data_IF_796701615313
#
_entry.id   IF_796701615313
#
_cell.length_a   1.000
_cell.length_b   1.000
_cell.length_c   1.000
_cell.angle_alpha   90.00
_cell.angle_beta   90.00
_cell.angle_gamma   90.00
#
_symmetry.space_group_name_H-M   'P 1'
#
loop_
_entity.id
_entity.type
_entity.pdbx_description
1 polymer ?
#
# COMPACT_ATOMS: atom_id res chain seq x y z
N UNK A 1 13.25 2.38 26.73
CA UNK A 1 12.44 2.98 25.41
C UNK A 1 13.54 2.45 24.12
N UNK A 2 12.97 1.18 23.07
CA UNK A 2 13.62 0.62 21.82
C UNK A 2 13.90 1.81 20.99
N UNK A 3 15.14 2.51 21.19
CA UNK A 3 15.68 3.66 20.14
C UNK A 3 15.39 2.69 18.46
N UNK A 4 14.42 4.13 18.11
CA UNK A 4 13.42 3.94 16.90
C UNK A 4 13.65 3.12 15.93
N UNK A 5 13.24 1.79 15.25
CA UNK A 5 13.52 1.22 13.88
C UNK A 5 12.47 1.72 13.27
N UNK A 6 13.20 1.41 11.97
CA UNK A 6 13.00 1.97 10.72
C UNK A 6 10.80 2.07 10.32
N UNK A 7 10.16 2.22 11.08
CA UNK A 7 8.87 1.72 10.99
C UNK A 7 7.98 2.10 8.94
N UNK A 8 8.54 1.15 8.32
CA UNK A 8 7.76 1.46 7.16
C UNK A 8 6.82 1.44 6.70
N UNK A 9 5.63 0.52 7.86
CA UNK A 9 4.60 0.56 7.55
C UNK A 9 3.77 2.03 7.85
N UNK A 10 3.97 2.78 8.93
CA UNK A 10 3.70 3.87 9.54
C UNK A 10 4.29 5.14 8.33
N UNK A 11 5.08 4.97 7.84
CA UNK A 11 5.76 5.86 6.63
C UNK A 11 4.98 5.50 5.63
N UNK A 12 4.48 4.31 4.85
CA UNK A 12 3.46 4.25 3.84
C UNK A 12 2.11 4.82 3.97
N UNK A 13 1.19 4.49 5.86
CA UNK A 13 0.52 4.78 6.23
C UNK A 13 0.32 6.69 5.54
N UNK A 14 1.17 6.81 6.39
CA UNK A 14 1.34 8.51 6.52
C UNK A 14 1.61 9.42 5.05
N UNK A 15 2.79 8.52 4.00
CA UNK A 15 2.17 9.10 2.83
C UNK A 15 1.00 8.12 1.49
N UNK A 16 0.13 7.70 2.30
CA UNK A 16 -1.11 7.37 2.02
C UNK A 16 -2.24 8.53 2.05
N UNK A 17 -1.76 9.11 3.33
CA UNK A 17 -2.73 10.19 4.39
C UNK A 17 -2.71 11.17 3.90
N UNK A 18 -1.11 11.96 3.53
CA UNK A 18 -1.06 13.04 3.19
C UNK A 18 -1.21 13.55 1.84
N UNK A 19 -1.55 14.69 1.60
CA UNK A 19 -1.37 15.62 0.64
C UNK A 19 -0.06 15.87 -0.50
N UNK A 20 -0.26 16.00 -1.46
CA UNK A 20 1.08 16.64 -2.52
C UNK A 20 1.50 17.80 -1.89
N UNK A 21 2.71 17.33 -1.06
CA UNK A 21 3.44 18.61 -0.31
C UNK A 21 3.31 18.72 0.66
N UNK A 22 3.05 17.68 1.66
CA UNK A 22 2.93 17.63 2.68
C UNK A 22 4.65 17.42 3.56
N UNK A 23 5.46 18.29 4.41
CA UNK A 23 7.26 17.83 4.51
C UNK A 23 7.02 17.00 5.68
N UNK A 24 6.17 16.28 6.51
CA UNK A 24 5.97 15.11 7.11
C UNK A 24 6.80 13.71 6.24
N UNK A 25 6.79 13.53 4.95
CA UNK A 25 7.40 13.06 3.82
C UNK A 25 8.74 12.90 3.53
N UNK A 26 9.61 14.02 3.92
CA UNK A 26 11.04 14.21 3.63
C UNK A 26 12.04 13.54 4.42
N UNK A 27 12.13 12.56 3.94
CA UNK A 27 14.07 11.99 4.52
C UNK A 27 13.96 11.31 5.41
N UNK A 28 13.26 9.86 5.25
CA UNK A 28 13.81 8.42 5.26
C UNK A 28 14.96 7.77 4.52
N UNK A 29 16.24 8.09 5.17
CA UNK A 29 17.28 7.63 4.54
C UNK A 29 16.91 5.94 4.28
N UNK A 30 17.76 5.99 2.76
CA UNK A 30 17.38 4.51 2.22
C UNK A 30 16.24 3.78 2.03
N UNK A 31 15.20 4.94 2.07
CA UNK A 31 13.92 4.11 1.80
C UNK A 31 12.95 4.40 0.39
N UNK A 32 12.58 3.51 -0.67
CA UNK A 32 12.17 3.83 -1.84
C UNK A 32 10.78 3.83 -1.92
N UNK A 33 9.77 4.65 -2.24
CA UNK A 33 8.73 4.91 -2.27
C UNK A 33 7.75 5.06 -3.61
N UNK A 34 6.86 4.66 -3.71
CA UNK A 34 5.77 5.10 -4.79
C UNK A 34 4.54 5.66 -4.22
N UNK A 35 3.93 7.03 -5.00
CA UNK A 35 2.46 6.90 -3.88
C UNK A 35 1.27 6.97 -5.58
N UNK A 36 0.03 6.25 -5.24
CA UNK A 36 -1.01 6.57 -6.73
C UNK A 36 -2.22 6.77 -5.99
N UNK A 37 -3.40 6.42 -7.07
CA UNK A 37 -4.70 6.57 -6.80
C UNK A 37 -5.54 5.43 -7.74
N UNK A 38 -6.46 5.02 -7.08
CA UNK A 38 -7.25 4.00 -7.98
C UNK A 38 -8.77 3.72 -7.23
N UNK A 39 -9.27 4.15 -8.65
CA UNK A 39 -10.84 3.66 -8.11
C UNK A 39 -11.35 3.07 -8.89
N UNK A 40 -12.14 1.72 -8.34
CA UNK A 40 -12.61 0.55 -8.94
C UNK A 40 -13.59 0.13 -7.96
N UNK A 41 -14.86 -0.69 -8.85
CA UNK A 41 -15.63 -1.95 -7.86
C UNK A 41 -14.73 -3.56 -8.32
N UNK A 42 -13.49 -3.41 -8.79
CA UNK A 42 -12.69 -4.61 -9.05
C UNK A 42 -11.73 -4.53 -8.03
N UNK A 43 -11.34 -5.74 -7.31
CA UNK A 43 -9.92 -5.59 -6.25
C UNK A 43 -8.77 -6.00 -7.71
N UNK A 44 -8.57 -6.93 -8.31
CA UNK A 44 -8.02 -6.59 -9.40
C UNK A 44 -7.29 -5.86 -9.79
N UNK A 45 -7.67 -4.59 -10.27
CA UNK A 45 -7.74 -2.82 -10.65
C UNK A 45 -6.73 -2.43 -9.68
N UNK A 46 -7.02 -2.91 -8.23
CA UNK A 46 -5.91 -1.86 -7.01
C UNK A 46 -4.98 -2.92 -7.37
N UNK A 47 -4.94 -3.92 -7.43
CA UNK A 47 -3.19 -4.99 -7.16
C UNK A 47 -2.61 -4.59 -8.64
N UNK A 48 -3.41 -4.23 -10.24
CA UNK A 48 -2.79 -4.37 -11.20
C UNK A 48 -2.28 -3.13 -11.07
N UNK A 49 -3.03 -1.62 -10.47
CA UNK A 49 -2.37 -0.44 -10.66
C UNK A 49 -1.44 0.12 -9.61
N UNK A 50 -1.26 -0.91 -8.31
CA UNK A 50 -0.33 -1.03 -7.46
C UNK A 50 0.87 -1.50 -8.14
N UNK A 51 0.93 -2.82 -8.70
CA UNK A 51 2.02 -3.40 -9.06
C UNK A 51 2.43 -3.12 -10.55
N UNK A 52 1.66 -2.16 -11.30
CA UNK A 52 2.18 -1.19 -12.20
C UNK A 52 3.11 0.13 -11.53
N UNK A 53 2.81 0.33 -10.79
CA UNK A 53 2.94 1.57 -10.05
C UNK A 53 4.93 1.63 -9.59
N UNK A 54 5.07 0.48 -8.66
CA UNK A 54 5.89 -0.17 -7.98
C UNK A 54 6.82 -0.89 -9.04
N UNK A 55 6.62 -1.23 -10.43
CA UNK A 55 7.21 -1.37 -11.71
C UNK A 55 7.93 -0.44 -12.16
N UNK A 56 7.42 0.64 -12.48
CA UNK A 56 7.78 1.83 -12.98
C UNK A 56 8.42 2.59 -12.53
N UNK A 57 8.11 2.41 -11.10
CA UNK A 57 9.19 3.35 -9.95
C UNK A 57 10.48 2.48 -9.86
N UNK A 58 10.57 0.97 -10.24
CA UNK A 58 11.55 0.41 -9.86
C UNK A 58 11.74 -0.03 -8.14
N UNK A 59 10.53 0.10 -7.69
CA UNK A 59 10.57 -0.40 -6.30
C UNK A 59 10.61 -2.03 -6.26
N UNK A 60 10.62 -2.79 -7.35
CA UNK A 60 10.37 -3.89 -7.27
C UNK A 60 10.99 -4.23 -8.98
N UNK A 61 11.26 -5.50 -9.34
CA UNK A 61 12.26 -6.22 -10.64
C UNK A 61 10.53 -6.87 -10.80
N UNK A 62 10.07 -7.25 -12.12
CA UNK A 62 8.81 -7.38 -12.29
C UNK A 62 9.34 -8.53 -13.21
N UNK A 63 10.34 -8.83 -13.41
CA UNK A 63 11.14 -10.38 -14.16
C UNK A 63 11.77 -11.22 -12.44
N UNK A 64 11.04 -10.79 -11.35
CA UNK A 64 12.00 -11.36 -10.66
C UNK A 64 10.44 -11.87 -9.72
N UNK A 65 10.16 -13.11 -10.00
CA UNK A 65 8.41 -13.22 -9.11
C UNK A 65 8.72 -13.65 -7.74
N UNK A 66 10.26 -13.76 -7.36
CA UNK A 66 9.89 -13.32 -5.28
C UNK A 66 9.42 -12.19 -4.95
N UNK A 67 9.99 -11.08 -5.69
CA UNK A 67 9.56 -9.55 -5.39
C UNK A 67 7.94 -8.89 -6.13
N UNK A 68 7.46 -9.89 -7.03
CA UNK A 68 6.34 -10.09 -7.22
C UNK A 68 5.39 -10.18 -6.59
N UNK A 69 5.72 -12.00 -6.22
CA UNK A 69 4.64 -12.61 -4.76
C UNK A 69 4.78 -11.89 -3.88
N UNK A 70 6.31 -11.07 -3.31
CA UNK A 70 5.80 -10.39 -1.92
C UNK A 70 5.01 -8.95 -2.04
N UNK A 71 5.00 -8.65 -2.73
CA UNK A 71 4.31 -7.02 -3.59
C UNK A 71 2.76 -7.54 -3.44
N UNK A 72 2.60 -8.94 -4.21
CA UNK A 72 0.92 -9.23 -4.31
C UNK A 72 0.48 -9.54 -2.90
N UNK A 73 1.30 -10.77 -2.27
CA UNK A 73 0.67 -10.57 -0.51
C UNK A 73 0.62 -9.31 0.59
N UNK A 74 1.37 -8.83 -0.06
CA UNK A 74 1.21 -7.41 1.22
C UNK A 74 -0.05 -6.50 0.45
N UNK A 75 -0.23 -6.54 -0.83
CA UNK A 75 -1.48 -6.06 -1.66
C UNK A 75 -3.02 -6.45 -1.00
N UNK A 76 -2.75 -7.78 -1.09
CA UNK A 76 -3.66 -8.74 -0.88
C UNK A 76 -4.55 -8.40 1.14
N UNK A 77 -2.99 -8.55 2.12
CA UNK A 77 -3.20 -8.22 3.23
C UNK A 77 -3.87 -6.65 3.27
N UNK A 78 -3.34 -5.95 2.47
CA UNK A 78 -3.70 -4.17 2.49
C UNK A 78 -5.42 -3.91 2.09
N UNK A 79 -5.65 -4.72 1.17
CA UNK A 79 -7.06 -5.12 0.48
C UNK A 79 -7.93 -5.52 1.92
N UNK A 80 -7.74 -6.53 2.24
CA UNK A 80 -8.40 -7.21 3.37
C UNK A 80 -8.82 -6.20 4.55
N UNK A 81 -7.73 -5.12 4.84
CA UNK A 81 -7.72 -3.83 6.26
C UNK A 81 -8.99 -3.15 5.37
N UNK A 82 -9.00 -2.93 3.95
CA UNK A 82 -9.85 -2.09 3.52
C UNK A 82 -11.37 -2.60 3.38
N UNK A 83 -11.15 -4.14 2.71
CA UNK A 83 -12.74 -4.68 3.01
C UNK A 83 -13.27 -5.26 4.49
N UNK A 84 -12.45 -5.17 5.16
CA UNK A 84 -12.65 -5.57 6.85
C UNK A 84 -13.52 -7.09 6.78
N UNK A 85 -12.92 -7.84 6.30
CA UNK A 85 -12.92 -9.43 6.02
C UNK A 85 -13.12 -9.63 5.04
N UNK A 86 -14.24 -10.22 3.56
CA UNK A 86 -14.41 -10.63 2.29
C UNK A 86 -13.95 -9.99 1.60
N UNK A 87 -12.83 -10.52 0.66
CA UNK A 87 -12.18 -9.77 -0.77
C UNK A 87 -13.33 -9.47 -1.93
N UNK A 88 -14.26 -8.64 -1.60
CA UNK A 88 -15.32 -8.45 -2.71
C UNK A 88 -15.68 -7.22 -2.09
N UNK A 89 -16.14 -6.38 -3.68
CA UNK A 89 -16.58 -4.92 -4.15
C UNK A 89 -17.57 -4.98 -5.05
N UNK A 90 -17.37 -5.37 -6.06
CA UNK A 90 -18.61 -5.62 -7.21
C UNK A 90 -19.88 -6.93 -7.03
N UNK A 91 -19.16 -7.38 -6.23
CA UNK A 91 -20.21 -8.65 -5.68
C UNK A 91 -21.55 -8.50 -4.78
N UNK A 92 -20.49 -7.68 -3.95
CA UNK A 92 -21.41 -7.02 -2.91
C UNK A 92 -21.93 -5.57 -3.33
N UNK A 93 -22.35 -4.65 -4.31
CA UNK A 93 -22.31 -3.16 -4.74
C UNK A 93 -21.20 -2.39 -3.93
N UNK A 94 -20.43 -2.50 -3.76
CA UNK A 94 -19.54 -1.63 -3.70
C UNK A 94 -18.53 -0.84 -4.48
N UNK A 95 -18.19 0.14 -4.29
CA UNK A 95 -16.88 0.87 -4.77
C UNK A 95 -15.96 1.51 -3.79
N UNK A 96 -14.55 1.21 -4.18
CA UNK A 96 -13.81 2.31 -3.42
C UNK A 96 -13.25 3.56 -4.61
N UNK A 97 -12.60 4.28 -3.65
CA UNK A 97 -12.02 5.57 -4.08
C UNK A 97 -10.61 5.71 -3.49
N UNK A 98 -9.22 5.00 -3.73
CA UNK A 98 -8.43 4.95 -3.07
C UNK A 98 -6.67 5.52 -3.32
N UNK A 99 -6.61 6.23 -2.14
CA UNK A 99 -5.04 6.61 -2.57
C UNK A 99 -4.16 5.52 -1.81
N UNK A 100 -2.89 4.94 -2.50
CA UNK A 100 -1.84 3.97 -2.14
C UNK A 100 -0.85 4.44 -2.13
N UNK A 101 0.05 3.72 -1.12
CA UNK A 101 1.90 3.94 -0.87
C UNK A 101 2.00 2.81 -0.85
N UNK A 102 3.59 2.48 -2.03
CA UNK A 102 4.22 1.28 -1.55
C UNK A 102 6.05 1.63 -1.19
N UNK A 103 6.21 1.47 0.00
CA UNK A 103 7.58 1.29 0.38
C UNK A 103 8.26 -0.10 0.22
N UNK A 104 10.08 0.23 -0.27
CA UNK A 104 10.65 -0.43 0.19
C UNK A 104 11.81 -0.04 1.26
N UNK A 105 12.20 -0.96 2.21
CA UNK A 105 13.58 -0.69 2.88
C UNK A 105 14.07 -2.06 3.94
N UNK A 106 14.79 -1.73 4.62
CA UNK A 106 15.45 -2.62 5.74
C UNK A 106 14.58 -2.05 7.02
N UNK A 107 13.45 -2.63 7.72
CA UNK A 107 12.82 -1.99 8.92
C UNK A 107 13.63 -1.89 9.97
N UNK A 108 14.46 -3.40 9.99
CA UNK A 108 15.21 -4.20 10.87
C UNK A 108 16.69 -3.45 11.19
N UNK A 109 17.41 -3.65 12.26
CA UNK A 109 18.71 -2.81 12.60
C UNK A 109 19.77 -4.20 12.01
N UNK A 110 19.49 -5.57 12.20
CA UNK A 110 19.66 -6.43 11.77
C UNK A 110 19.80 -6.44 10.12
N UNK A 111 20.97 -6.49 9.17
CA UNK A 111 21.07 -6.23 8.27
C UNK A 111 20.74 -7.61 7.19
N UNK A 112 20.84 -9.10 7.90
CA UNK A 112 20.43 -10.41 7.45
C UNK A 112 19.10 -10.23 7.49
N UNK A 113 17.75 -9.41 7.96
CA UNK A 113 16.38 -9.40 7.76
C UNK A 113 16.05 -8.90 6.42
N UNK A 114 17.45 -8.05 5.58
CA UNK A 114 16.87 -7.75 4.21
C UNK A 114 15.64 -6.62 4.24
N UNK A 115 15.34 -6.39 3.02
CA UNK A 115 14.40 -5.74 2.40
C UNK A 115 13.20 -6.10 3.14
N UNK A 116 12.26 -5.29 3.27
CA UNK A 116 11.24 -5.12 3.75
C UNK A 116 9.96 -4.50 2.76
N UNK A 117 8.62 -5.09 2.49
CA UNK A 117 8.19 -4.36 1.50
C UNK A 117 6.26 -3.75 2.36
N UNK A 118 6.52 -2.23 2.36
CA UNK A 118 4.75 -2.27 3.27
C UNK A 118 3.82 -1.15 2.02
N UNK A 119 2.40 -1.79 1.69
CA UNK A 119 1.91 -1.37 0.79
C UNK A 119 0.86 -0.53 1.79
N UNK A 120 0.03 0.79 1.59
CA UNK A 120 -0.37 1.28 2.49
C UNK A 120 -1.80 1.81 1.27
N UNK A 121 -2.81 1.50 1.90
CA UNK A 121 -4.59 1.66 1.05
C UNK A 121 -5.38 3.17 1.98
N UNK A 122 -6.05 3.60 1.80
CA UNK A 122 -6.57 5.10 2.46
C UNK A 122 -7.41 5.45 1.58
N UNK A 123 -8.93 5.89 1.40
CA UNK A 123 -9.83 6.71 0.71
C UNK A 123 -11.14 6.47 1.16
N UNK A 124 -12.03 6.24 0.36
CA UNK A 124 -13.54 6.08 0.43
C UNK A 124 -13.49 4.56 0.42
N UNK A 125 -14.84 3.69 0.93
CA UNK A 125 -15.48 2.41 0.24
C UNK A 125 -17.28 2.94 1.04
N UNK A 126 -17.48 3.05 -0.32
CA UNK A 126 -19.50 3.03 -0.43
C UNK A 126 -20.32 2.21 -1.33
N UNK A 127 -21.57 2.58 -1.03
CA UNK A 127 -22.45 2.68 -2.61
C UNK A 127 -22.15 3.25 -3.71
N UNK A 128 -22.25 2.37 -4.89
CA UNK A 128 -21.87 3.23 -6.06
C UNK A 128 -23.03 4.74 -6.53
N UNK A 129 -23.00 5.36 -5.24
CA UNK A 129 -23.67 6.20 -5.05
C UNK A 129 -22.61 7.22 -4.53
N UNK A 130 -22.48 8.72 -4.45
CA UNK A 130 -21.59 9.79 -4.51
C UNK A 130 -22.25 10.34 -2.92
N UNK A 131 -21.44 10.05 -2.44
CA UNK A 131 -21.81 10.65 -0.80
C UNK A 131 -21.96 9.56 0.19
N UNK A 132 -22.44 8.16 -0.74
CA UNK A 132 -23.05 6.92 0.20
C UNK A 132 -21.65 6.55 0.29
N UNK A 133 -20.73 7.10 1.26
CA UNK A 133 -19.35 6.16 1.61
C UNK A 133 -18.97 6.74 2.73
N UNK A 134 -18.00 6.18 3.31
CA UNK A 134 -17.17 6.64 4.68
C UNK A 134 -15.23 6.17 4.33
N UNK A 135 -15.01 6.33 5.42
CA UNK A 135 -12.93 5.80 5.48
C UNK A 135 -13.52 4.97 4.97
N UNK A 136 -11.80 4.42 4.89
CA UNK A 136 -11.25 2.89 5.09
C UNK A 136 -9.88 2.98 4.94
N UNK A 137 -8.80 2.01 5.55
CA UNK A 137 -7.75 2.36 5.61
C UNK A 137 -7.45 0.49 5.44
N UNK A 138 -6.28 0.23 5.06
CA UNK A 138 -5.56 -1.05 4.86
C UNK A 138 -3.75 -0.99 4.38
N UNK A 139 -3.45 -1.95 5.69
CA UNK A 139 -1.74 -1.89 5.38
C UNK A 139 -1.45 -3.40 5.49
N UNK A 140 -0.76 -3.35 4.29
CA UNK A 140 0.17 -4.85 4.27
C UNK A 140 1.75 -4.97 4.25
N UNK A 141 2.27 -6.10 4.61
CA UNK A 141 3.69 -5.55 5.22
C UNK A 141 4.18 -6.94 4.82
N UNK A 142 5.40 -7.31 4.12
CA UNK A 142 5.89 -8.49 3.39
C UNK A 142 7.61 -8.34 3.71
N UNK A 143 8.30 -9.42 3.78
CA UNK A 143 9.72 -9.91 3.20
C UNK A 143 9.40 -9.81 1.82
N UNK A 144 10.98 -9.04 1.03
CA UNK A 144 11.44 -9.04 -0.17
C UNK A 144 12.67 -9.67 -0.85
#
# INVERSE_FOLDING_TARGET
MAQQEQRIGRYALLLALSEENDPIVMDQKNVKSCVGKVGTMDSQKIVAAIETAAKSNGLINGNVYREVHALYHAILEAIQGVTRGHLQLSGILRTVGLRFAVVRGAPYRNKEEGDWIAVALYGTIGAPIKGSEHESAGLGINHI
#
